data_IF_398870275804
#
_entry.id   IF_398870275804
#
_cell.length_a   1.000
_cell.length_b   1.000
_cell.length_c   1.000
_cell.angle_alpha   90.00
_cell.angle_beta   90.00
_cell.angle_gamma   90.00
#
_symmetry.space_group_name_H-M   'P 1'
#
loop_
_entity.id
_entity.type
_entity.pdbx_description
1 polymer ?
#
# COMPACT_ATOMS: atom_id res chain seq x y z
N UNK A 1 1.44 29.99 25.79
CA UNK A 1 1.87 28.76 26.06
C UNK A 1 0.19 27.63 25.61
N UNK A 2 -0.70 28.02 25.66
CA UNK A 2 -2.06 27.22 24.63
C UNK A 2 -1.89 27.34 23.00
N UNK A 3 -1.29 28.56 23.21
CA UNK A 3 -0.82 28.64 21.04
C UNK A 3 0.34 27.62 20.30
N UNK A 4 1.16 27.28 21.41
CA UNK A 4 2.43 26.71 20.91
C UNK A 4 1.49 25.65 21.29
N UNK A 5 0.85 24.93 21.86
CA UNK A 5 0.43 23.29 22.35
C UNK A 5 -0.97 23.05 20.94
N UNK A 6 -1.36 24.41 20.74
CA UNK A 6 -2.17 23.93 19.75
C UNK A 6 -1.27 23.86 17.98
N UNK A 7 -0.29 24.80 17.78
CA UNK A 7 0.12 24.46 16.85
C UNK A 7 0.83 23.20 16.83
N UNK A 8 1.68 22.64 18.06
CA UNK A 8 2.12 21.07 18.18
C UNK A 8 1.14 20.23 17.75
N UNK A 9 -0.07 20.55 18.07
CA UNK A 9 -1.73 19.54 17.68
C UNK A 9 -2.02 19.49 16.10
N UNK A 10 -2.16 20.51 15.79
CA UNK A 10 -2.20 20.49 14.02
C UNK A 10 -1.30 20.32 13.44
N UNK A 11 0.05 20.79 13.79
CA UNK A 11 0.96 20.05 13.41
C UNK A 11 1.42 18.32 12.75
N UNK A 12 1.11 17.77 14.18
CA UNK A 12 0.64 16.63 14.45
C UNK A 12 -0.12 15.81 13.45
N UNK A 13 -1.73 16.31 13.67
CA UNK A 13 -2.87 16.24 12.59
C UNK A 13 -2.25 16.07 11.26
N UNK A 14 -1.36 17.54 10.92
CA UNK A 14 -1.02 17.27 9.52
C UNK A 14 -0.29 16.48 9.23
N UNK A 15 0.69 16.27 9.62
CA UNK A 15 1.92 14.74 9.51
C UNK A 15 0.94 13.39 9.47
N UNK A 16 0.10 13.57 10.23
CA UNK A 16 -0.89 12.20 10.13
C UNK A 16 -1.75 12.50 8.90
N UNK A 17 -2.38 13.36 8.31
CA UNK A 17 -3.23 13.26 6.78
C UNK A 17 -2.27 13.11 5.86
N UNK A 18 -0.78 13.81 6.13
CA UNK A 18 0.45 13.35 4.79
C UNK A 18 0.53 12.03 4.83
N UNK A 19 0.69 11.17 6.31
CA UNK A 19 1.32 9.50 5.56
C UNK A 19 0.35 8.82 5.60
N UNK A 20 -1.60 9.23 5.38
CA UNK A 20 -2.42 8.59 5.17
C UNK A 20 -2.17 8.78 3.64
N UNK A 21 -2.33 10.08 3.16
CA UNK A 21 -1.84 10.47 1.54
C UNK A 21 -1.22 9.65 1.09
N UNK A 22 0.06 9.89 1.22
CA UNK A 22 0.81 8.95 0.98
C UNK A 22 0.85 7.51 0.26
N UNK A 23 0.10 7.12 2.09
CA UNK A 23 0.15 6.19 2.08
C UNK A 23 -1.02 5.29 0.72
N UNK A 24 -1.70 6.14 0.84
CA UNK A 24 -3.40 6.19 -0.59
C UNK A 24 -2.51 6.11 -2.03
N UNK A 25 -1.53 6.75 -2.15
CA UNK A 25 -0.62 7.16 -3.40
C UNK A 25 0.37 6.03 -3.79
N UNK A 26 1.26 5.42 -2.87
CA UNK A 26 1.77 4.36 -3.19
C UNK A 26 0.67 3.18 -3.20
N UNK A 27 -0.02 3.26 -2.94
CA UNK A 27 -1.32 1.64 -3.15
C UNK A 27 -1.62 1.98 -4.29
N UNK A 28 -1.93 3.27 -5.03
CA UNK A 28 -2.73 3.75 -6.09
C UNK A 28 -1.32 2.68 -7.03
N UNK A 29 -0.05 3.23 -7.06
CA UNK A 29 1.06 2.81 -7.95
C UNK A 29 1.27 1.15 -7.94
N UNK A 30 1.63 0.72 -6.49
CA UNK A 30 1.54 -0.37 -7.09
C UNK A 30 0.35 -1.28 -6.86
N UNK A 31 -1.09 -0.69 -6.86
CA UNK A 31 -2.35 -1.80 -7.63
C UNK A 31 -2.00 -1.96 -8.86
N UNK A 32 -1.20 -0.65 -9.50
CA UNK A 32 -1.46 -0.79 -10.79
C UNK A 32 -0.34 -1.42 -11.58
N UNK A 33 0.63 -1.73 -11.16
CA UNK A 33 1.79 -2.45 -11.23
C UNK A 33 1.64 -3.82 -10.78
N UNK A 34 0.48 -3.79 -9.34
CA UNK A 34 0.09 -5.40 -9.63
C UNK A 34 -0.74 -6.37 -10.50
N UNK A 35 -1.75 -5.48 -10.66
CA UNK A 35 -2.50 -5.58 -12.04
C UNK A 35 -2.11 -6.12 -13.39
N UNK A 36 -0.68 -5.34 -13.82
CA UNK A 36 -0.17 -5.45 -15.45
C UNK A 36 0.43 -6.50 -14.89
N UNK A 37 1.28 -6.52 -13.12
CA UNK A 37 2.35 -8.03 -13.46
C UNK A 37 1.74 -9.25 -13.69
N UNK A 38 0.32 -9.31 -12.74
CA UNK A 38 -1.10 -10.19 -12.24
C UNK A 38 -1.17 -10.61 -13.90
N UNK A 39 -1.74 -10.14 -14.86
CA UNK A 39 -1.73 -10.09 -16.22
C UNK A 39 -0.35 -10.57 -16.77
N UNK A 40 0.22 -10.41 -16.92
CA UNK A 40 1.31 -10.79 -17.71
C UNK A 40 2.24 -12.16 -16.99
N UNK A 41 1.62 -12.44 -15.21
CA UNK A 41 1.74 -13.73 -15.25
C UNK A 41 1.36 -14.90 -15.40
N UNK A 42 -0.37 -14.49 -15.56
CA UNK A 42 -1.38 -15.11 -15.88
C UNK A 42 -1.06 -15.98 -17.63
N UNK A 43 -1.09 -14.35 -18.18
CA UNK A 43 -0.59 -14.95 -20.04
C UNK A 43 0.72 -15.71 -19.98
N UNK A 44 1.72 -15.70 -19.31
CA UNK A 44 3.10 -16.41 -19.19
C UNK A 44 2.65 -18.08 -18.70
N UNK A 45 1.62 -17.91 -17.90
CA UNK A 45 1.35 -19.34 -17.31
C UNK A 45 0.65 -20.06 -18.32
N UNK A 46 -0.36 -19.07 -19.08
CA UNK A 46 -1.00 -20.15 -20.00
C UNK A 46 -0.29 -20.62 -21.11
N UNK A 47 0.94 -19.89 -21.66
CA UNK A 47 1.65 -20.22 -22.74
C UNK A 47 2.74 -21.18 -22.29
N UNK A 48 3.36 -21.64 -21.08
CA UNK A 48 4.15 -22.09 -20.51
C UNK A 48 3.32 -22.98 -19.69
N UNK A 49 2.15 -23.60 -19.09
CA UNK A 49 1.83 -24.31 -18.18
C UNK A 49 2.63 -24.61 -16.92
N UNK A 50 3.46 -23.59 -16.76
CA UNK A 50 4.64 -23.82 -15.40
C UNK A 50 4.03 -22.94 -14.83
N UNK A 51 3.62 -23.78 -13.34
CA UNK A 51 3.07 -23.13 -12.26
C UNK A 51 4.11 -21.95 -11.73
N UNK A 52 5.48 -22.17 -11.70
CA UNK A 52 6.56 -21.44 -11.65
C UNK A 52 6.19 -19.88 -11.81
N UNK A 53 5.75 -19.57 -13.06
CA UNK A 53 4.99 -18.51 -13.72
C UNK A 53 4.56 -17.21 -12.40
N UNK A 54 3.66 -17.95 -11.91
CA UNK A 54 2.67 -17.13 -10.76
C UNK A 54 3.35 -16.79 -9.32
N UNK A 55 4.54 -18.04 -8.81
CA UNK A 55 5.01 -17.65 -7.96
C UNK A 55 5.24 -16.27 -7.26
N UNK A 56 5.82 -15.54 -7.92
CA UNK A 56 5.58 -14.04 -7.61
C UNK A 56 4.77 -13.14 -7.19
N UNK A 57 3.63 -13.66 -7.44
CA UNK A 57 2.05 -13.45 -7.41
C UNK A 57 2.14 -13.13 -5.82
N UNK A 58 2.45 -14.20 -5.15
CA UNK A 58 1.88 -14.28 -3.88
C UNK A 58 2.61 -13.13 -3.11
N UNK A 59 4.06 -13.33 -2.77
CA UNK A 59 4.84 -11.87 -2.27
C UNK A 59 4.09 -10.27 -2.69
N UNK A 60 4.04 -10.59 -4.10
CA UNK A 60 3.30 -8.94 -4.27
C UNK A 60 1.70 -9.04 -3.53
N UNK A 61 1.01 -10.02 -4.05
CA UNK A 61 -0.06 -10.08 -2.97
C UNK A 61 -0.14 -9.47 -1.72
N UNK A 62 1.05 -10.17 -0.75
CA UNK A 62 1.03 -9.32 0.38
C UNK A 62 1.59 -8.45 0.78
N UNK A 63 2.43 -7.46 -0.09
CA UNK A 63 3.10 -6.13 -0.23
C UNK A 63 1.71 -5.19 -0.34
N UNK A 64 0.63 -5.65 -1.52
CA UNK A 64 -0.50 -5.15 -1.92
C UNK A 64 -1.10 -4.68 -0.59
N UNK A 65 -1.82 -6.15 0.17
CA UNK A 65 -2.64 -6.37 0.98
C UNK A 65 -2.20 -5.31 2.16
N UNK A 66 -0.79 -5.72 2.60
CA UNK A 66 0.15 -4.36 3.28
C UNK A 66 -0.04 -3.34 3.44
N UNK A 67 -0.04 -2.63 1.65
CA UNK A 67 -0.10 -1.31 1.78
C UNK A 67 -1.88 -0.26 1.80
N UNK A 68 -2.52 -1.44 1.00
CA UNK A 68 -3.84 -1.09 0.94
C UNK A 68 -4.49 -1.22 2.81
N UNK A 69 -3.81 -1.86 3.97
CA UNK A 69 -3.94 -1.94 5.12
C UNK A 69 -3.68 -0.72 5.76
N UNK A 70 -2.45 -0.10 5.58
CA UNK A 70 -1.84 1.38 5.45
C UNK A 70 -3.14 2.47 5.20
N UNK A 71 -3.34 2.04 3.82
CA UNK A 71 -3.91 3.34 3.47
C UNK A 71 -5.43 3.62 3.66
N UNK A 72 -6.11 2.28 3.81
CA UNK A 72 -7.44 2.51 4.65
C UNK A 72 -7.67 1.52 6.13
N UNK A 73 -6.59 0.81 6.40
CA UNK A 73 -6.76 0.02 7.37
C UNK A 73 -7.14 0.59 8.47
N UNK A 74 -6.90 -0.20 9.52
CA UNK A 74 -6.32 0.45 10.98
C UNK A 74 -4.65 0.21 11.34
N UNK A 75 -3.98 -0.35 10.47
CA UNK A 75 -2.52 -0.65 10.70
C UNK A 75 -2.04 0.54 10.83
N UNK A 76 -2.17 1.87 10.81
CA UNK A 76 -1.53 3.57 11.23
C UNK A 76 -2.01 3.78 12.54
N UNK A 77 -3.15 2.69 13.19
CA UNK A 77 -3.44 3.09 14.48
C UNK A 77 -3.21 2.36 15.23
N UNK A 78 -3.11 1.03 15.05
CA UNK A 78 -2.26 -0.01 15.64
C UNK A 78 -0.57 0.59 15.72
N UNK A 79 0.10 0.87 15.53
CA UNK A 79 1.33 1.79 15.18
C UNK A 79 1.61 2.28 15.85
N UNK A 80 1.20 3.34 16.30
CA UNK A 80 0.74 4.63 17.15
C UNK A 80 1.01 3.94 18.56
#
# INVERSE_FOLDING_TARGET
LERQIHMQNEMREKMMSMQIARSRELLYWLGAFYAVAGLGMIAGYRRTRKPGTLVPLLPLSFLLAYQADLAYGSKLNRIK
#
